data_IF_282210070735
#
_entry.id   IF_282210070735
#
_cell.length_a   1.000
_cell.length_b   1.000
_cell.length_c   1.000
_cell.angle_alpha   90.00
_cell.angle_beta   90.00
_cell.angle_gamma   90.00
#
_symmetry.space_group_name_H-M   'P 1'
#
loop_
_entity.id
_entity.type
_entity.pdbx_description
1 polymer ?
#
# COMPACT_ATOMS: atom_id res chain seq x y z
N UNK A 1 11.59 7.22 22.79
CA UNK A 1 12.54 7.48 22.71
C UNK A 1 13.44 6.37 21.82
N UNK A 2 13.56 5.14 22.49
CA UNK A 2 13.97 3.93 21.73
C UNK A 2 12.73 3.40 20.39
N UNK A 3 11.97 3.54 20.26
CA UNK A 3 11.04 3.05 19.39
C UNK A 3 11.37 3.67 17.82
N UNK A 4 12.28 4.75 18.05
CA UNK A 4 12.52 5.74 16.63
C UNK A 4 13.69 4.82 16.57
N UNK A 5 14.69 4.51 17.35
CA UNK A 5 15.76 3.78 16.57
C UNK A 5 15.49 2.42 16.25
N UNK A 6 14.73 1.74 16.75
CA UNK A 6 13.63 0.70 15.99
C UNK A 6 13.08 0.78 14.35
N UNK A 7 12.51 1.68 14.54
CA UNK A 7 11.63 2.49 13.39
C UNK A 7 12.85 2.81 12.21
N UNK A 8 14.08 3.65 12.59
CA UNK A 8 15.21 3.50 11.75
C UNK A 8 15.68 2.38 11.11
N UNK A 9 16.20 1.21 11.88
CA UNK A 9 16.79 0.18 11.71
C UNK A 9 15.80 -0.93 10.75
N UNK A 10 14.31 -0.34 10.67
CA UNK A 10 13.40 -1.40 9.76
C UNK A 10 12.96 -0.07 8.61
N UNK A 11 13.62 0.81 8.19
CA UNK A 11 13.32 1.95 7.18
C UNK A 11 11.93 2.15 7.16
N UNK A 12 11.32 2.34 8.53
CA UNK A 12 9.99 3.10 8.74
C UNK A 12 10.05 4.36 8.19
N UNK A 13 9.20 4.56 7.03
CA UNK A 13 8.52 5.62 6.76
C UNK A 13 7.29 5.65 6.40
N UNK A 14 6.07 6.98 6.53
CA UNK A 14 5.07 6.75 6.41
C UNK A 14 4.44 6.83 4.66
N UNK A 15 5.78 6.84 3.99
CA UNK A 15 5.08 7.13 2.63
C UNK A 15 6.61 5.67 1.69
N UNK A 16 5.87 5.84 0.62
CA UNK A 16 7.27 4.82 -0.35
C UNK A 16 8.49 5.31 -0.91
N UNK A 17 9.03 6.34 -0.51
CA UNK A 17 10.44 7.19 -0.57
C UNK A 17 10.59 7.37 -1.83
N UNK A 18 9.70 7.29 -3.20
CA UNK A 18 10.59 7.32 -4.40
C UNK A 18 9.33 8.37 -4.79
N UNK A 19 9.91 8.55 -6.80
CA UNK A 19 9.40 10.04 -7.00
C UNK A 19 7.89 10.50 -6.96
N UNK A 20 7.06 9.39 -6.60
CA UNK A 20 5.66 9.70 -6.25
C UNK A 20 5.19 9.73 -4.97
N UNK A 21 5.98 9.31 -3.96
CA UNK A 21 6.12 9.07 -2.93
C UNK A 21 4.47 9.06 -2.14
N UNK A 22 3.99 8.12 -2.60
CA UNK A 22 2.55 7.54 -2.24
C UNK A 22 2.74 7.22 -0.51
N UNK A 23 1.40 7.49 0.24
CA UNK A 23 1.09 6.99 1.53
C UNK A 23 1.13 5.83 1.50
N UNK A 24 1.99 4.79 2.59
CA UNK A 24 2.02 3.55 2.75
C UNK A 24 0.33 3.35 3.38
N UNK A 25 -0.54 2.79 3.26
CA UNK A 25 -1.65 2.73 4.29
C UNK A 25 -1.67 1.98 5.18
N UNK A 26 -2.04 2.75 6.52
CA UNK A 26 -1.80 2.03 7.88
C UNK A 26 -0.47 1.84 8.37
N UNK A 27 0.53 2.29 8.01
CA UNK A 27 1.80 2.33 8.66
C UNK A 27 2.00 2.68 9.79
N UNK A 28 1.11 4.05 10.16
CA UNK A 28 1.02 4.62 11.49
C UNK A 28 0.55 3.32 12.67
N UNK A 29 0.21 2.59 12.00
CA UNK A 29 -0.42 1.24 13.27
C UNK A 29 1.05 0.51 13.30
N UNK A 30 1.72 0.12 12.06
CA UNK A 30 3.41 -0.48 12.83
C UNK A 30 4.26 0.67 13.66
N UNK A 31 4.23 1.93 13.51
CA UNK A 31 4.52 2.94 14.50
C UNK A 31 4.29 2.54 15.72
N UNK A 32 2.88 2.49 15.81
CA UNK A 32 2.09 2.34 17.27
C UNK A 32 2.42 1.17 17.92
N UNK A 33 2.60 0.15 16.99
CA UNK A 33 2.70 -0.96 17.82
C UNK A 33 4.13 -0.92 18.26
N UNK A 34 5.57 -0.53 17.55
CA UNK A 34 6.67 -0.39 18.17
C UNK A 34 6.79 0.47 19.13
N UNK A 35 5.69 1.45 19.71
CA UNK A 35 5.79 2.28 20.72
C UNK A 35 4.98 1.55 21.86
N UNK A 36 4.24 0.95 21.52
CA UNK A 36 3.56 0.38 22.48
C UNK A 36 4.05 -1.46 23.20
N UNK A 37 5.04 -1.89 22.05
CA UNK A 37 5.84 -2.76 22.71
C UNK A 37 6.75 -2.92 23.65
N UNK A 38 7.52 -1.42 23.43
CA UNK A 38 8.58 -1.20 23.93
C UNK A 38 7.80 -0.42 25.27
N UNK A 39 7.00 0.41 25.23
CA UNK A 39 6.60 1.27 26.58
C UNK A 39 6.31 0.05 27.74
N UNK A 40 5.40 -1.23 27.32
CA UNK A 40 4.90 -2.55 27.76
C UNK A 40 5.95 -3.40 27.93
N UNK A 41 7.24 -3.16 27.84
CA UNK A 41 8.40 -3.84 28.38
C UNK A 41 8.52 -5.55 27.73
N UNK A 42 8.08 -5.42 26.55
CA UNK A 42 7.63 -6.68 25.49
C UNK A 42 8.67 -7.35 25.76
N UNK A 43 9.30 -8.83 26.01
CA UNK A 43 10.20 -9.23 26.21
C UNK A 43 10.96 -9.61 24.77
N UNK A 44 12.34 -9.12 24.25
CA UNK A 44 12.90 -9.09 23.24
C UNK A 44 12.67 -10.41 22.37
N UNK A 45 12.69 -11.60 22.93
CA UNK A 45 12.25 -12.70 21.97
C UNK A 45 10.84 -12.86 21.76
N UNK A 46 9.99 -12.76 22.17
CA UNK A 46 8.54 -12.32 21.85
C UNK A 46 8.59 -10.97 20.86
N UNK A 47 8.94 -10.21 20.94
CA UNK A 47 9.33 -8.80 19.71
C UNK A 47 10.09 -9.14 18.97
N UNK A 48 10.94 -10.36 18.66
CA UNK A 48 11.30 -11.07 17.60
C UNK A 48 10.56 -11.87 16.64
N UNK A 49 10.05 -12.21 17.20
CA UNK A 49 9.03 -14.28 16.88
C UNK A 49 7.83 -12.68 16.27
N UNK A 50 7.44 -11.38 16.97
CA UNK A 50 6.37 -10.94 16.19
C UNK A 50 6.81 -10.16 14.86
N UNK A 51 7.98 -9.72 14.92
CA UNK A 51 8.25 -9.53 14.05
C UNK A 51 8.58 -10.29 12.76
N UNK A 52 9.46 -11.24 13.06
CA UNK A 52 9.75 -12.37 11.89
C UNK A 52 8.54 -13.40 11.41
N UNK A 53 7.57 -13.80 12.43
CA UNK A 53 6.27 -14.64 11.94
C UNK A 53 4.92 -14.29 13.06
N UNK A 54 4.97 -12.65 13.23
CA UNK A 54 3.46 -12.32 13.77
C UNK A 54 2.34 -13.07 13.53
N UNK A 55 1.87 -13.25 11.87
CA UNK A 55 0.99 -14.03 11.49
C UNK A 55 0.91 -15.14 11.32
N UNK A 56 1.22 -16.18 11.90
CA UNK A 56 1.53 -17.66 12.34
C UNK A 56 1.88 -18.04 13.66
N UNK A 57 1.97 -17.02 14.48
CA UNK A 57 1.58 -17.10 16.02
C UNK A 57 0.53 -17.96 16.15
N UNK A 58 0.51 -19.17 16.99
CA UNK A 58 -0.79 -19.71 17.06
C UNK A 58 -1.26 -18.80 18.08
N UNK A 59 -1.36 -18.54 19.57
CA UNK A 59 -1.73 -17.86 19.99
C UNK A 59 -0.78 -16.33 20.05
N UNK A 60 -1.51 -15.18 19.00
CA UNK A 60 -1.01 -13.63 19.06
C UNK A 60 -1.39 -13.40 19.76
N UNK A 61 -0.45 -12.01 20.69
CA UNK A 61 -0.55 -11.46 21.47
C UNK A 61 -1.69 -10.11 21.42
N UNK A 62 -2.53 -10.02 21.79
CA UNK A 62 -3.91 -8.77 21.74
C UNK A 62 -3.36 -8.09 22.84
N UNK A 63 -3.86 -7.08 21.74
CA UNK A 63 -4.07 -5.39 22.73
C UNK A 63 -5.27 -5.65 24.03
N UNK A 64 -4.24 -5.05 25.44
CA UNK A 64 -4.92 -5.59 26.50
C UNK A 64 -6.64 -4.34 26.67
N UNK A 65 -6.94 -3.82 25.58
CA UNK A 65 -8.20 -3.06 25.81
C UNK A 65 -9.06 -3.28 25.16
N UNK A 66 -8.56 -3.28 23.01
CA UNK A 66 -8.90 -3.74 22.58
C UNK A 66 -9.11 -4.32 21.56
N UNK A 67 -8.52 -5.79 22.28
CA UNK A 67 -8.29 -6.98 21.73
C UNK A 67 -7.41 -7.17 20.66
N UNK A 68 -7.41 -6.75 19.58
CA UNK A 68 -7.18 -7.00 18.32
C UNK A 68 -5.75 -7.01 18.55
N UNK A 69 -5.52 -7.81 17.35
CA UNK A 69 -3.71 -8.75 17.38
C UNK A 69 -2.87 -8.10 17.10
N UNK A 70 -2.05 -7.79 17.98
CA UNK A 70 -0.81 -6.84 18.05
C UNK A 70 0.16 -7.35 17.48
N UNK A 71 0.14 -9.10 17.14
CA UNK A 71 1.54 -9.65 16.80
C UNK A 71 1.24 -9.77 15.28
N UNK A 72 0.42 -9.73 14.69
CA UNK A 72 0.11 -10.12 13.46
C UNK A 72 0.88 -8.37 12.74
N UNK A 73 0.88 -7.37 13.64
CA UNK A 73 1.13 -5.44 12.97
C UNK A 73 2.82 -5.97 12.71
N UNK A 74 3.42 -6.88 13.39
CA UNK A 74 5.00 -7.05 13.71
C UNK A 74 5.46 -7.23 12.36
N UNK A 75 4.58 -8.35 11.76
CA UNK A 75 5.02 -8.71 9.95
C UNK A 75 5.27 -7.21 8.86
N UNK A 76 4.33 -6.34 9.15
CA UNK A 76 4.44 -4.93 8.35
C UNK A 76 5.45 -4.63 7.98
N UNK A 77 6.25 -4.41 8.90
CA UNK A 77 8.31 -4.06 8.62
C UNK A 77 8.81 -4.76 7.24
N UNK A 78 8.13 -5.86 6.60
CA UNK A 78 9.12 -6.22 4.90
C UNK A 78 8.36 -5.78 4.21
N UNK A 79 7.01 -4.96 4.41
CA UNK A 79 7.22 -3.83 3.30
C UNK A 79 7.43 -2.70 3.53
N UNK A 80 7.93 -2.38 4.51
CA UNK A 80 8.42 -1.25 4.80
C UNK A 80 9.98 -0.77 3.78
N UNK A 81 9.89 0.34 2.63
CA UNK A 81 10.65 0.43 1.98
C UNK A 81 10.28 1.19 0.50
N UNK A 82 11.18 1.57 -0.25
CA UNK A 82 10.98 1.80 -1.49
C UNK A 82 9.77 0.96 -2.44
N UNK A 83 8.99 1.70 -3.09
CA UNK A 83 7.88 2.04 -3.78
C UNK A 83 7.88 2.29 -4.82
N UNK A 84 7.80 1.41 -6.31
CA UNK A 84 7.46 2.21 -7.40
C UNK A 84 6.30 2.58 -8.21
N UNK A 85 6.08 3.50 -8.40
CA UNK A 85 4.07 3.73 -8.82
C UNK A 85 3.71 3.11 -10.03
N UNK A 86 5.26 3.15 -10.97
CA UNK A 86 4.80 2.62 -12.30
C UNK A 86 6.19 2.50 -12.58
N UNK A 87 6.58 0.97 -12.16
CA UNK A 87 7.97 0.37 -12.71
C UNK A 87 7.96 -0.13 -14.23
N UNK A 88 9.20 0.67 -14.94
CA UNK A 88 9.31 0.17 -16.06
C UNK A 88 9.50 -1.12 -16.40
N UNK A 89 10.08 -2.27 -15.44
CA UNK A 89 10.32 -3.37 -15.25
C UNK A 89 10.26 -3.91 -13.70
N UNK A 90 9.14 -4.75 -14.13
CA UNK A 90 8.09 -5.25 -13.13
C UNK A 90 8.93 -6.30 -12.01
N UNK A 91 9.86 -7.08 -12.73
CA UNK A 91 10.66 -8.38 -12.71
C UNK A 91 11.89 -7.49 -11.52
N UNK A 92 12.64 -6.95 -11.97
CA UNK A 92 13.49 -5.65 -11.23
C UNK A 92 12.82 -5.19 -9.97
N UNK A 93 11.72 -5.06 -10.46
CA UNK A 93 11.11 -4.11 -9.03
C UNK A 93 10.51 -5.10 -8.08
N UNK A 94 10.52 -6.22 -8.06
CA UNK A 94 10.11 -7.40 -7.56
C UNK A 94 11.09 -7.51 -7.01
N UNK A 95 12.69 -7.94 -7.70
CA UNK A 95 13.58 -8.51 -7.31
C UNK A 95 14.58 -7.77 -5.93
N UNK A 96 14.34 -6.32 -6.44
CA UNK A 96 14.97 -5.14 -5.17
C UNK A 96 13.89 -5.11 -3.63
N UNK A 97 12.06 -5.16 -4.00
CA UNK A 97 11.85 -5.75 -3.02
C UNK A 97 12.02 -6.92 -2.10
N UNK A 98 12.50 -8.31 -2.64
CA UNK A 98 12.51 -9.21 -2.03
C UNK A 98 14.34 -8.65 -1.16
N UNK A 99 15.35 -8.22 -2.03
CA UNK A 99 16.35 -7.94 -1.72
C UNK A 99 16.58 -6.43 -0.56
N UNK A 100 15.49 -6.24 -0.28
CA UNK A 100 14.98 -5.00 0.58
C UNK A 100 15.02 -5.84 1.89
N UNK A 101 14.00 -6.69 1.45
CA UNK A 101 13.15 -7.57 2.97
C UNK A 101 14.57 -8.73 3.17
N UNK A 102 15.64 -8.95 2.72
CA UNK A 102 16.78 -9.99 3.11
C UNK A 102 17.68 -8.50 3.44
N UNK A 103 18.01 -7.45 3.26
CA UNK A 103 18.63 -6.69 4.01
C UNK A 103 18.58 -5.99 4.97
N UNK A 104 17.18 -5.61 5.13
CA UNK A 104 16.38 -5.13 6.58
C UNK A 104 16.69 -6.54 7.15
N UNK A 105 16.50 -7.28 7.28
CA UNK A 105 16.05 -8.59 8.58
C UNK A 105 17.51 -9.27 8.55
N UNK A 106 18.14 -9.43 8.10
CA UNK A 106 20.17 -9.82 8.57
C UNK A 106 20.78 -8.36 9.32
N UNK A 107 20.77 -7.12 8.75
CA UNK A 107 21.19 -6.48 9.65
C UNK A 107 20.28 -5.78 10.67
N UNK A 108 19.20 -6.05 10.69
CA UNK A 108 18.04 -5.90 12.44
C UNK A 108 18.27 -6.68 13.22
N UNK A 109 18.00 -7.78 12.92
CA UNK A 109 17.62 -8.96 13.86
C UNK A 109 19.52 -9.95 13.98
N UNK A 110 20.15 -10.15 13.00
CA UNK A 110 21.51 -10.43 12.94
C UNK A 110 22.46 -9.46 13.18
N UNK A 111 22.17 -8.96 12.71
CA UNK A 111 23.74 -7.66 12.40
C UNK A 111 24.80 -7.55 11.48
N UNK A 112 24.03 -8.37 10.22
CA UNK A 112 25.11 -9.03 9.28
C UNK A 112 24.63 -8.66 7.85
N UNK A 113 25.41 -8.30 7.00
CA UNK A 113 25.15 -8.01 5.60
C UNK A 113 24.90 -9.02 4.62
N UNK A 114 23.92 -9.55 4.87
CA UNK A 114 24.13 -11.15 3.99
C UNK A 114 23.90 -10.80 2.19
N UNK A 115 22.73 -9.53 2.54
CA UNK A 115 22.53 -9.14 1.00
C UNK A 115 23.52 -8.57 0.28
N UNK A 116 25.22 -8.50 0.71
CA UNK A 116 26.03 -7.95 -0.31
C UNK A 116 26.47 -9.60 -1.04
N UNK A 117 25.69 -10.55 -0.69
CA UNK A 117 26.27 -12.22 -0.95
C UNK A 117 25.64 -12.18 -2.17
N UNK A 118 24.68 -10.87 -2.47
CA UNK A 118 23.61 -11.17 -3.66
C UNK A 118 24.02 -11.30 -5.18
N UNK A 119 25.13 -10.90 -5.66
CA UNK A 119 25.73 -11.24 -6.92
C UNK A 119 27.23 -11.86 -6.61
N UNK A 120 27.72 -12.42 -5.36
CA UNK A 120 28.98 -13.08 -5.18
C UNK A 120 29.23 -13.73 -3.93
N UNK A 121 29.82 -14.27 -3.70
CA UNK A 121 30.06 -14.68 -1.93
C UNK A 121 30.04 -13.92 -1.43
N UNK A 122 30.27 -13.57 -0.05
CA UNK A 122 29.88 -12.44 0.47
C UNK A 122 32.00 -12.26 1.51
N UNK A 123 32.18 -10.88 0.76
CA UNK A 123 33.68 -10.58 0.51
C UNK A 123 34.44 -10.97 2.07
N UNK A 124 33.75 -10.79 3.26
CA UNK A 124 34.61 -11.13 4.81
C UNK A 124 33.76 -12.08 5.39
N UNK A 125 32.37 -12.28 5.54
CA UNK A 125 31.92 -13.13 6.14
C UNK A 125 31.50 -14.51 5.04
N UNK A 126 31.70 -15.73 6.14
CA UNK A 126 31.23 -17.10 5.86
C UNK A 126 29.67 -17.39 5.17
N UNK A 127 28.94 -16.01 4.00
CA UNK A 127 28.05 -16.60 3.19
C UNK A 127 28.68 -16.83 1.78
N UNK A 128 27.78 -18.04 1.24
CA UNK A 128 27.69 -17.73 -0.42
C UNK A 128 26.80 -17.27 -0.71
N UNK A 129 26.82 -16.84 -2.35
CA UNK A 129 25.54 -16.54 -2.93
C UNK A 129 24.01 -17.06 -2.82
N UNK A 130 24.58 -18.55 -2.31
CA UNK A 130 23.61 -20.04 -2.38
C UNK A 130 22.66 -19.24 -1.13
N UNK A 131 23.53 -19.42 -0.29
CA UNK A 131 22.65 -18.56 0.88
C UNK A 131 21.57 -17.64 0.80
N UNK A 132 21.87 -16.27 0.05
CA UNK A 132 21.21 -15.32 -0.33
C UNK A 132 20.37 -15.81 -1.01
N UNK A 133 20.61 -16.43 -1.99
CA UNK A 133 18.90 -17.17 -2.62
C UNK A 133 18.53 -18.22 -2.22
N UNK A 134 18.62 -18.64 -1.01
CA UNK A 134 18.30 -19.42 0.00
C UNK A 134 16.82 -18.83 0.41
N UNK A 135 17.26 -17.53 1.07
CA UNK A 135 17.04 -16.51 1.63
C UNK A 135 15.62 -16.22 1.00
N UNK A 136 16.22 -15.17 -0.35
CA UNK A 136 15.33 -15.25 -1.51
C UNK A 136 14.15 -16.40 -1.46
N UNK A 137 14.09 -17.26 -1.80
CA UNK A 137 13.54 -18.03 -2.41
C UNK A 137 12.35 -18.59 -0.89
N UNK A 138 12.25 -18.23 0.01
CA UNK A 138 11.30 -18.01 1.66
C UNK A 138 10.38 -16.84 1.18
N UNK A 139 11.32 -15.56 0.72
CA UNK A 139 10.70 -14.46 0.68
C UNK A 139 9.63 -14.35 -0.61
N UNK A 140 10.11 -15.19 -2.02
CA UNK A 140 9.53 -14.86 -2.85
C UNK A 140 8.22 -15.76 -3.28
N UNK A 141 7.63 -16.57 -1.78
CA UNK A 141 6.49 -17.03 -1.34
C UNK A 141 5.35 -15.96 -1.31
N UNK A 142 6.02 -14.93 -0.57
CA UNK A 142 5.23 -14.07 0.46
C UNK A 142 4.12 -12.84 -0.43
N UNK A 143 3.33 -12.87 -0.03
CA UNK A 143 2.23 -11.56 -0.53
C UNK A 143 2.01 -10.33 -0.13
N UNK A 144 2.16 -9.11 -1.00
CA UNK A 144 1.54 -7.91 0.11
C UNK A 144 0.04 -7.90 0.04
N UNK A 145 -0.75 -7.39 1.09
CA UNK A 145 -1.99 -7.15 1.31
C UNK A 145 -2.46 -6.71 2.75
N UNK A 146 -3.37 -5.69 2.65
CA UNK A 146 -4.09 -5.39 3.85
C UNK A 146 -4.53 -6.61 4.51
N UNK A 147 -3.92 -6.37 6.11
CA UNK A 147 -4.33 -7.54 7.16
C UNK A 147 -5.60 -7.01 8.35
N UNK A 148 -6.69 -7.64 8.28
CA UNK A 148 -7.06 -7.52 9.33
C UNK A 148 -6.84 -7.83 10.85
N UNK A 149 -6.82 -6.92 11.66
CA UNK A 149 -6.10 -7.21 12.64
C UNK A 149 -7.38 -6.66 13.94
N UNK A 150 -8.62 -6.97 13.95
CA UNK A 150 -9.63 -6.48 14.61
C UNK A 150 -10.29 -8.04 15.04
N UNK A 151 -10.84 -7.82 16.40
CA UNK A 151 -11.88 -9.01 16.54
C UNK A 151 -12.70 -9.66 15.86
N UNK A 152 -13.08 -10.77 16.37
CA UNK A 152 -14.31 -11.44 15.20
C UNK A 152 -15.41 -10.37 15.83
N UNK A 153 -15.67 -9.99 17.13
CA UNK A 153 -16.83 -9.68 17.61
C UNK A 153 -16.84 -7.77 17.03
N UNK A 154 -15.50 -7.05 16.58
CA UNK A 154 -15.40 -5.34 15.74
C UNK A 154 -15.69 -5.78 14.41
N UNK A 155 -15.39 -6.66 13.98
CA UNK A 155 -15.89 -6.82 12.57
C UNK A 155 -17.19 -7.16 12.23
N UNK A 156 -18.04 -8.02 13.63
CA UNK A 156 -19.47 -8.05 13.16
C UNK A 156 -20.12 -6.91 13.18
N UNK A 157 -19.84 -6.18 14.71
CA UNK A 157 -20.45 -5.01 14.84
C UNK A 157 -20.42 -4.00 13.80
N UNK A 158 -19.19 -4.19 13.13
CA UNK A 158 -18.35 -2.92 12.02
C UNK A 158 -19.34 -3.07 10.94
N UNK A 159 -19.88 -4.78 10.46
CA UNK A 159 -21.03 -5.04 9.19
C UNK A 159 -21.70 -4.83 9.30
N UNK A 160 -22.68 -5.16 10.41
CA UNK A 160 -24.11 -4.50 10.75
C UNK A 160 -24.29 -2.94 10.80
N UNK A 161 -22.80 -2.13 10.99
CA UNK A 161 -23.44 -0.62 10.68
C UNK A 161 -23.41 -0.36 9.77
N UNK A 162 -22.51 -0.89 8.79
CA UNK A 162 -22.37 -0.81 7.42
C UNK A 162 -23.08 -1.08 6.41
N UNK A 163 -23.92 -2.31 7.07
CA UNK A 163 -25.74 -2.69 5.89
C UNK A 163 -25.82 -1.64 5.68
N UNK A 164 -27.15 -1.14 6.38
CA UNK A 164 -27.67 0.25 5.65
C UNK A 164 -27.00 1.16 4.94
N UNK A 165 -25.80 1.47 5.20
CA UNK A 165 -24.83 2.50 4.14
C UNK A 165 -24.51 1.71 3.21
N UNK A 166 -24.60 0.58 2.92
CA UNK A 166 -24.28 -0.71 1.65
C UNK A 166 -25.50 -0.74 1.04
N UNK A 167 -26.64 -0.83 1.51
CA UNK A 167 -27.83 -0.67 1.06
C UNK A 167 -28.77 0.60 0.19
N UNK A 168 -27.98 1.50 1.01
CA UNK A 168 -28.36 3.21 0.48
C UNK A 168 -27.05 3.06 -0.70
N UNK A 169 -25.99 3.33 -0.53
CA UNK A 169 -25.23 3.53 -1.69
C UNK A 169 -25.49 2.76 -2.68
N UNK A 170 -25.94 1.62 -2.41
CA UNK A 170 -26.26 0.64 -3.86
C UNK A 170 -27.58 0.98 -4.61
N UNK A 171 -28.51 1.63 -3.48
CA UNK A 171 -29.75 2.64 -4.30
C UNK A 171 -29.31 3.57 -5.13
N UNK A 172 -28.30 4.40 -4.55
CA UNK A 172 -27.53 5.39 -4.94
C UNK A 172 -27.30 5.71 -6.00
N UNK A 173 -26.59 4.31 -6.14
CA UNK A 173 -25.62 3.77 -7.56
C UNK A 173 -26.27 3.71 -8.46
N UNK A 174 -27.59 3.12 -8.49
CA UNK A 174 -28.91 2.99 -9.56
C UNK A 174 -29.62 4.15 -9.99
N UNK A 175 -29.93 5.08 -8.90
CA UNK A 175 -30.31 6.39 -9.34
C UNK A 175 -29.50 6.91 -10.13
N UNK A 176 -28.01 7.28 -9.67
CA UNK A 176 -26.93 7.83 -10.58
C UNK A 176 -26.67 7.03 -11.71
N UNK A 177 -26.69 5.49 -12.13
CA UNK A 177 -27.06 5.23 -13.57
C UNK A 177 -27.89 5.41 -14.51
N UNK A 178 -29.19 5.34 -13.53
CA UNK A 178 -30.78 5.74 -14.24
C UNK A 178 -30.46 7.41 -14.69
N UNK A 179 -29.79 8.33 -14.01
CA UNK A 179 -29.55 9.46 -14.45
C UNK A 179 -28.81 9.85 -15.01
N UNK A 180 -27.17 9.04 -15.23
CA UNK A 180 -26.64 9.59 -16.20
C UNK A 180 -26.90 8.96 -17.74
N UNK A 181 -27.68 7.87 -17.44
CA UNK A 181 -28.32 7.28 -19.24
C UNK A 181 -29.25 8.71 -19.90
N UNK A 182 -29.82 9.01 -18.77
CA UNK A 182 -30.99 10.23 -19.42
C UNK A 182 -30.36 11.22 -19.78
N UNK A 183 -29.01 12.05 -18.73
CA UNK A 183 -28.40 12.89 -18.78
C UNK A 183 -27.22 12.48 -20.37
N UNK A 184 -26.95 11.20 -20.66
CA UNK A 184 -26.08 11.44 -22.05
C UNK A 184 -27.42 11.21 -22.99
N UNK A 185 -28.50 10.48 -22.85
CA UNK A 185 -29.41 10.33 -24.26
C UNK A 185 -29.90 12.03 -24.33
N UNK A 186 -30.25 12.88 -23.20
CA UNK A 186 -30.19 14.12 -23.71
C UNK A 186 -29.06 15.08 -24.25
N UNK A 187 -27.90 14.79 -23.80
CA UNK A 187 -26.59 15.25 -24.84
C UNK A 187 -26.62 14.48 -25.74
N UNK A 188 -27.10 13.82 -26.03
CA UNK A 188 -26.41 12.57 -27.62
C UNK A 188 -28.09 13.68 -28.49
N UNK A 189 -29.05 13.97 -28.28
CA UNK A 189 -29.98 14.68 -28.80
C UNK A 189 -29.65 16.29 -29.25
N UNK A 190 -29.21 16.99 -27.66
CA UNK A 190 -28.17 18.12 -27.84
C UNK A 190 -27.48 18.29 -28.99
N UNK A 191 -26.19 17.39 -29.16
CA UNK A 191 -25.17 17.26 -29.93
C UNK A 191 -25.56 16.85 -31.39
N UNK A 192 -26.88 16.23 -31.39
CA UNK A 192 -27.27 16.07 -33.26
C UNK A 192 -27.93 17.33 -33.79
N UNK A 193 -28.33 17.85 -32.65
CA UNK A 193 -29.10 18.81 -32.98
C UNK A 193 -28.27 20.28 -32.85
N UNK A 194 -27.24 20.31 -32.11
CA UNK A 194 -26.43 21.38 -32.61
C UNK A 194 -25.45 21.16 -34.09
N UNK A 195 -25.32 20.11 -33.92
CA UNK A 195 -24.13 19.39 -35.43
C UNK A 195 -25.02 19.63 -36.88
N UNK A 196 -26.73 20.08 -36.80
CA UNK A 196 -27.14 20.76 -37.84
C UNK A 196 -27.29 21.77 -38.04
N UNK A 197 -26.68 22.81 -37.29
CA UNK A 197 -26.12 24.27 -37.16
C UNK A 197 -24.95 25.05 -36.85
N UNK A 198 -24.07 23.75 -36.68
CA UNK A 198 -22.70 24.05 -36.28
C UNK A 198 -22.30 23.90 -37.71
N UNK A 199 -21.29 25.11 -37.94
CA UNK A 199 -20.57 25.76 -38.95
C UNK A 199 -19.41 25.73 -38.91
N UNK A 200 -18.40 25.23 -38.46
CA UNK A 200 -16.76 25.20 -38.56
C UNK A 200 -16.24 25.08 -39.71
N UNK A 201 -15.32 26.41 -40.03
CA UNK A 201 -14.59 26.75 -41.16
C UNK A 201 -13.74 25.22 -40.96
N UNK A 202 -13.50 25.10 -42.26
CA UNK A 202 -12.28 24.02 -42.84
C UNK A 202 -10.76 24.70 -42.53
N UNK A 203 -9.94 23.76 -41.52
CA UNK A 203 -9.14 24.01 -41.00
C UNK A 203 -8.25 24.47 -41.86
N UNK A 204 -7.35 25.68 -42.01
CA UNK A 204 -6.10 26.28 -42.85
C UNK A 204 -4.77 25.99 -42.46
N UNK A 205 -3.88 25.86 -43.59
CA UNK A 205 -2.29 25.86 -43.16
C UNK A 205 -1.86 26.98 -42.94
N UNK A 206 -2.78 27.85 -43.43
CA UNK A 206 -2.52 29.46 -42.78
C UNK A 206 -3.07 30.15 -42.01
N UNK A 207 -4.07 29.88 -41.29
CA UNK A 207 -5.06 30.58 -40.23
C UNK A 207 -5.71 29.56 -39.83
N UNK A 208 -5.71 29.59 -38.30
CA UNK A 208 -6.96 28.97 -37.84
C UNK A 208 -7.08 29.75 -36.13
N UNK A 209 -7.35 30.77 -36.70
CA UNK A 209 -8.65 31.61 -35.49
C UNK A 209 -9.63 31.59 -35.33
N UNK A 210 -9.84 31.44 -34.15
CA UNK A 210 -11.61 31.15 -33.65
C UNK A 210 -11.88 32.02 -33.26
N UNK A 211 -12.78 32.64 -33.35
CA UNK A 211 -13.38 33.87 -32.74
C UNK A 211 -14.70 34.01 -32.10
N UNK A 212 -15.18 33.93 -31.03
CA UNK A 212 -16.89 33.74 -30.51
C UNK A 212 -17.08 35.22 -29.91
N UNK A 213 -18.25 35.02 -30.37
CA UNK A 213 -18.65 36.38 -29.31
C UNK A 213 -18.87 36.24 -27.65
N UNK A 214 -19.20 37.08 -26.84
CA UNK A 214 -18.81 37.41 -25.57
C UNK A 214 -20.43 36.61 -25.54
N UNK A 215 -20.40 35.46 -24.95
CA UNK A 215 -21.77 34.93 -24.21
C UNK A 215 -22.53 35.80 -22.82
N UNK A 216 -23.54 36.41 -23.28
CA UNK A 216 -24.31 37.00 -21.88
C UNK A 216 -24.68 35.59 -21.16
N UNK A 217 -23.93 35.26 -19.89
CA UNK A 217 -24.66 34.46 -18.68
C UNK A 217 -25.74 35.42 -18.13
N UNK A 218 -27.01 34.12 -18.57
CA UNK A 218 -28.13 34.63 -17.55
C UNK A 218 -28.23 34.33 -15.98
#
# INVERSE_FOLDING_TARGET
RWARHWLDLVRYAETAGHEFDYELDYAWQYRDYVVRALNQDLPYNQFVMEHLAGDLLPEPRRNPQQKFNESLIGTAFYWLGPGKHSPVDLRAEECDRFDNQIDVITKTFLGLTVACARCHDHKFDPFLAGDYYSLYATFAGTVHGPREVSTEQARSERAARLEPLHAEQAKLAQERETFEKELLARAAEAEAEAAKSWTRPKASRYETEETFPPEQVK
#
